data_IF_168465249193
#
_entry.id   IF_168465249193
#
_cell.length_a   1.000
_cell.length_b   1.000
_cell.length_c   1.000
_cell.angle_alpha   90.00
_cell.angle_beta   90.00
_cell.angle_gamma   90.00
#
_symmetry.space_group_name_H-M   'P 1'
#
loop_
_entity.id
_entity.type
_entity.pdbx_description
1 polymer ?
#
# COMPACT_ATOMS: atom_id res chain seq x y z
N UNK A 1 7.06 17.33 21.19
CA UNK A 1 6.29 17.51 20.04
C UNK A 1 6.30 16.37 19.26
N UNK A 2 7.54 16.98 18.78
CA UNK A 2 8.01 15.97 17.35
C UNK A 2 7.46 14.39 17.60
N UNK A 3 7.76 13.86 18.32
CA UNK A 3 7.56 12.29 18.99
C UNK A 3 6.63 11.24 18.55
N UNK A 4 5.23 12.40 18.03
CA UNK A 4 3.86 11.91 17.77
C UNK A 4 4.02 11.88 16.32
N UNK A 5 4.92 12.05 15.67
CA UNK A 5 5.06 11.83 14.24
C UNK A 5 6.43 11.35 13.72
N UNK A 6 6.62 10.81 14.19
CA UNK A 6 8.10 9.98 14.01
C UNK A 6 7.89 8.45 13.48
N UNK A 7 8.85 7.97 12.52
CA UNK A 7 7.81 6.72 12.26
C UNK A 7 8.19 5.37 13.19
N UNK A 8 7.49 4.51 13.49
CA UNK A 8 8.17 3.28 14.22
C UNK A 8 9.07 2.50 13.54
N UNK A 9 9.11 2.42 12.01
CA UNK A 9 10.39 1.77 11.58
C UNK A 9 10.71 2.66 10.16
N UNK A 10 11.46 2.57 9.68
CA UNK A 10 11.90 3.40 8.48
C UNK A 10 12.77 2.49 7.77
N UNK A 11 12.46 2.00 6.15
CA UNK A 11 12.50 1.04 5.90
C UNK A 11 13.52 1.47 4.09
N UNK A 12 14.39 1.76 3.47
CA UNK A 12 14.52 1.83 2.19
C UNK A 12 13.63 1.40 0.82
N UNK A 13 12.45 0.66 1.27
CA UNK A 13 11.78 0.06 0.46
C UNK A 13 10.61 -0.58 0.98
N UNK A 14 9.00 -0.31 0.73
CA UNK A 14 8.15 -0.55 0.95
C UNK A 14 8.25 -2.21 1.04
N UNK A 15 8.71 -3.14 -0.35
CA UNK A 15 8.64 -4.55 0.05
C UNK A 15 9.73 -5.00 0.78
N UNK A 16 10.68 -4.15 1.95
CA UNK A 16 11.13 -5.11 3.27
C UNK A 16 10.12 -5.44 4.09
N UNK A 17 8.70 -4.75 4.22
CA UNK A 17 7.75 -5.38 4.93
C UNK A 17 7.18 -6.81 4.25
N UNK A 18 7.58 -8.25 5.48
CA UNK A 18 7.08 -9.60 4.97
C UNK A 18 5.51 -9.37 6.02
N UNK A 19 5.11 -10.80 5.67
CA UNK A 19 4.01 -11.03 6.21
C UNK A 19 4.31 -11.60 7.84
N UNK A 20 5.60 -12.05 8.11
CA UNK A 20 6.33 -12.67 9.11
C UNK A 20 6.68 -11.34 10.30
N UNK A 21 7.34 -10.15 9.63
CA UNK A 21 7.42 -9.13 10.58
C UNK A 21 6.15 -8.74 11.07
N UNK A 22 5.12 -8.39 10.12
CA UNK A 22 3.75 -7.98 10.79
C UNK A 22 3.25 -9.26 11.85
N UNK A 23 3.12 -10.49 11.77
CA UNK A 23 2.55 -11.53 12.41
C UNK A 23 3.08 -10.71 13.83
N UNK A 24 4.87 -10.93 14.08
CA UNK A 24 5.83 -10.51 15.15
C UNK A 24 4.76 -9.24 15.66
N UNK A 25 4.79 -8.29 15.12
CA UNK A 25 4.16 -7.10 15.35
C UNK A 25 2.62 -6.93 15.92
N UNK A 26 2.03 -8.45 16.08
CA UNK A 26 0.24 -8.59 15.77
C UNK A 26 -0.49 -8.28 14.93
N UNK A 27 -0.02 -7.87 13.67
CA UNK A 27 -0.56 -7.20 12.82
C UNK A 27 -1.41 -7.83 11.50
N UNK A 28 -2.41 -7.58 10.94
CA UNK A 28 -3.20 -8.73 10.15
C UNK A 28 -3.05 -7.87 9.23
N UNK A 29 -3.63 -6.20 8.85
CA UNK A 29 -3.88 -5.45 7.87
C UNK A 29 -2.59 -4.91 7.96
N UNK A 30 -2.66 -4.13 6.53
CA UNK A 30 -1.62 -3.31 5.79
C UNK A 30 -2.93 -1.95 5.17
N UNK A 31 -2.51 -0.97 5.56
CA UNK A 31 -3.11 0.07 4.79
C UNK A 31 -2.15 1.08 4.36
N UNK A 32 -2.31 1.50 3.12
CA UNK A 32 -1.21 2.08 1.94
C UNK A 32 -1.40 2.93 1.36
N UNK A 33 -0.76 4.24 1.09
CA UNK A 33 -0.75 5.16 0.13
C UNK A 33 -0.35 4.59 -0.86
N UNK A 34 -0.45 5.34 -2.49
CA UNK A 34 -0.23 5.18 -3.36
C UNK A 34 1.07 5.73 -3.93
N UNK A 35 0.99 6.49 -3.93
CA UNK A 35 2.17 7.92 -4.67
C UNK A 35 3.12 8.30 -3.78
N UNK A 36 3.90 8.21 -4.48
CA UNK A 36 5.55 8.07 -4.16
C UNK A 36 5.82 7.68 -2.63
N UNK A 37 4.73 6.23 -2.56
CA UNK A 37 4.62 5.06 -1.20
C UNK A 37 5.40 3.44 -1.74
N UNK A 38 4.39 3.97 -2.97
CA UNK A 38 4.55 2.07 -3.44
C UNK A 38 5.07 2.42 -5.15
N UNK A 39 4.36 3.60 -5.56
CA UNK A 39 4.35 3.86 -7.26
C UNK A 39 5.00 5.04 -7.43
N UNK A 40 5.90 5.82 -8.41
CA UNK A 40 6.48 7.20 -9.04
C UNK A 40 4.95 7.52 -9.23
N UNK A 41 4.82 8.51 -9.04
CA UNK A 41 3.69 9.76 -9.18
C UNK A 41 3.46 9.24 -10.99
N UNK A 42 4.33 9.32 -11.61
CA UNK A 42 3.90 9.38 -12.81
C UNK A 42 3.91 7.64 -13.47
N UNK A 43 4.29 6.77 -13.03
CA UNK A 43 4.09 5.69 -12.98
C UNK A 43 2.54 4.99 -13.41
N UNK A 44 2.14 4.72 -14.62
CA UNK A 44 0.78 4.52 -14.59
C UNK A 44 0.29 3.15 -14.12
N UNK A 45 1.10 1.94 -14.37
CA UNK A 45 0.74 0.84 -13.89
C UNK A 45 1.41 0.48 -12.72
N UNK A 46 0.56 -0.33 -12.35
CA UNK A 46 1.19 -1.48 -11.24
C UNK A 46 2.91 -1.74 -11.63
N UNK A 47 3.86 -2.07 -10.86
CA UNK A 47 4.79 -2.92 -11.02
C UNK A 47 4.49 -4.20 -11.05
N UNK A 48 5.53 -5.49 -11.23
CA UNK A 48 4.88 -6.61 -11.17
C UNK A 48 5.83 -6.93 -9.70
N UNK A 49 6.54 -5.79 -9.38
CA UNK A 49 7.07 -6.18 -7.56
C UNK A 49 6.07 -5.50 -7.01
N UNK A 50 4.90 -4.62 -6.93
CA UNK A 50 4.09 -4.52 -6.21
C UNK A 50 3.19 -5.35 -6.62
N UNK A 51 2.57 -5.87 -7.38
CA UNK A 51 1.76 -6.97 -7.48
C UNK A 51 1.83 -8.41 -6.74
N UNK A 52 3.41 -8.67 -6.90
CA UNK A 52 3.93 -10.21 -6.75
C UNK A 52 4.16 -9.96 -5.01
N UNK A 53 4.62 -8.43 -4.19
CA UNK A 53 4.68 -8.22 -3.09
C UNK A 53 3.26 -8.29 -2.17
N UNK A 54 1.95 -7.89 -2.76
CA UNK A 54 0.33 -8.06 -2.52
C UNK A 54 -0.01 -9.50 -2.25
N UNK A 55 0.40 -9.84 -3.57
CA UNK A 55 -0.14 -11.55 -3.53
C UNK A 55 0.62 -12.59 -2.41
N UNK A 56 1.73 -12.12 -1.90
CA UNK A 56 2.99 -12.77 -1.04
C UNK A 56 2.40 -12.67 0.62
N UNK A 57 2.09 -11.23 0.62
CA UNK A 57 0.80 -10.82 1.75
C UNK A 57 -0.42 -11.56 1.99
N UNK A 58 -1.10 -11.58 1.11
CA UNK A 58 -2.67 -12.04 0.58
C UNK A 58 -2.49 -13.74 1.11
N UNK A 59 -1.53 -14.20 0.43
CA UNK A 59 -1.35 -15.77 0.77
C UNK A 59 -1.07 -16.10 1.92
N UNK A 60 -0.30 -15.20 2.65
CA UNK A 60 0.03 -15.48 4.19
C UNK A 60 -0.96 -14.93 5.37
N UNK A 61 -2.45 -14.55 4.93
CA UNK A 61 -3.35 -14.18 5.38
C UNK A 61 -2.96 -12.61 5.68
N UNK A 62 -2.41 -11.59 5.52
CA UNK A 62 -2.14 -10.48 5.46
C UNK A 62 -3.15 -9.90 4.66
N UNK A 63 -4.27 -8.70 4.98
CA UNK A 63 -5.04 -8.14 4.14
C UNK A 63 -4.54 -6.72 4.22
N UNK A 64 -4.66 -5.93 2.36
CA UNK A 64 -3.81 -4.78 1.98
C UNK A 64 -4.87 -4.25 1.76
N UNK A 65 -5.34 -3.48 1.51
CA UNK A 65 -5.85 -2.20 0.88
C UNK A 65 -5.80 -0.72 0.75
N UNK A 66 -5.31 -0.20 -0.68
CA UNK A 66 -5.15 0.93 -0.91
C UNK A 66 -6.32 2.24 -0.41
N UNK A 67 -5.44 3.19 0.53
CA UNK A 67 -6.10 4.48 0.93
C UNK A 67 -5.40 5.49 0.20
N UNK A 68 -5.84 6.55 -0.62
CA UNK A 68 -5.37 7.37 -1.41
C UNK A 68 -6.28 8.53 -1.79
N UNK A 69 -5.61 9.48 -1.41
CA UNK A 69 -6.22 11.18 -2.06
C UNK A 69 -6.47 11.67 -3.41
N UNK A 70 -5.35 10.82 -4.31
CA UNK A 70 -5.79 10.70 -5.73
C UNK A 70 -6.60 10.59 -6.48
N UNK A 71 -6.73 10.88 -7.98
CA UNK A 71 -7.59 10.56 -9.19
C UNK A 71 -7.97 9.44 -8.74
N UNK A 72 -9.24 8.77 -8.55
CA UNK A 72 -10.21 7.64 -9.03
C UNK A 72 -9.84 6.69 -10.06
N UNK A 73 -9.70 7.05 -11.00
CA UNK A 73 -8.86 6.19 -12.18
C UNK A 73 -7.78 6.23 -12.27
N UNK A 74 -6.78 6.79 -11.44
CA UNK A 74 -5.45 6.31 -11.19
C UNK A 74 -5.61 5.05 -10.18
N UNK A 75 -6.05 5.21 -9.14
CA UNK A 75 -6.02 4.23 -7.80
C UNK A 75 -6.44 2.91 -8.43
N UNK A 76 -7.89 3.10 -9.03
CA UNK A 76 -8.93 1.99 -9.80
C UNK A 76 -7.89 1.08 -10.68
N UNK A 77 -6.94 1.77 -11.57
CA UNK A 77 -6.52 1.05 -12.62
C UNK A 77 -5.39 0.01 -12.01
N UNK A 78 -4.44 0.75 -11.12
CA UNK A 78 -3.54 -0.15 -9.99
C UNK A 78 -4.00 -0.98 -8.97
N UNK A 79 -5.21 -0.94 -8.40
CA UNK A 79 -5.77 -1.91 -7.47
C UNK A 79 -6.62 -2.63 -8.18
N UNK A 80 -6.87 -2.65 -9.06
CA UNK A 80 -7.58 -3.73 -10.11
C UNK A 80 -6.38 -4.61 -10.82
N UNK A 81 -5.45 -3.90 -11.25
CA UNK A 81 -4.19 -4.88 -11.42
C UNK A 81 -4.17 -5.69 -10.31
N UNK A 82 -3.90 -5.30 -9.26
CA UNK A 82 -3.18 -6.04 -8.05
C UNK A 82 -4.01 -6.45 -7.40
N UNK A 83 -5.39 -6.79 -8.20
CA UNK A 83 -6.85 -7.48 -7.37
C UNK A 83 -6.62 -7.25 -6.10
N UNK A 84 -6.65 -5.78 -5.46
CA UNK A 84 -6.76 -5.14 -4.22
C UNK A 84 -7.95 -4.47 -3.84
N UNK A 85 -8.54 -3.87 -2.76
CA UNK A 85 -9.43 -3.30 -2.51
C UNK A 85 -8.72 -2.06 -2.14
N UNK A 86 -9.77 -0.88 -2.53
CA UNK A 86 -9.23 0.41 -2.19
C UNK A 86 -10.44 1.73 -1.90
N UNK A 87 -9.61 2.57 -1.39
CA UNK A 87 -10.67 3.59 -0.97
C UNK A 87 -9.87 4.94 -1.84
N UNK A 88 -10.89 5.66 -2.41
CA UNK A 88 -10.43 7.28 -2.60
C UNK A 88 -11.20 8.10 -2.04
N UNK A 89 -10.44 9.20 -1.78
CA UNK A 89 -11.15 10.17 -1.04
C UNK A 89 -11.99 10.81 -1.97
N UNK A 90 -13.33 11.13 -2.01
CA UNK A 90 -14.00 12.17 -3.20
C UNK A 90 -13.36 13.58 -3.17
N UNK A 91 -13.41 13.98 -3.96
CA UNK A 91 -13.74 15.48 -3.81
C UNK A 91 -14.46 16.34 -4.54
N UNK A 92 -15.28 16.53 -3.37
CA UNK A 92 -16.72 17.17 -3.87
C UNK A 92 -16.11 18.74 -4.47
N UNK A 93 -16.51 18.92 -5.31
CA UNK A 93 -16.35 20.48 -6.43
C UNK A 93 -17.65 21.10 -5.50
#
# INVERSE_FOLDING_TARGET
MLKQFSPDKMLKTPFGITAEHLREMGKTTILTDLDNTLLAWDQLDATDEVINWFTILEAEGIKVMILSNNNEMRVERVAKAARIPFWQKQRNH
#
